data_IF_354709040929
#
_entry.id   IF_354709040929
#
_cell.length_a   1.000
_cell.length_b   1.000
_cell.length_c   1.000
_cell.angle_alpha   90.00
_cell.angle_beta   90.00
_cell.angle_gamma   90.00
#
_symmetry.space_group_name_H-M   'P 1'
#
loop_
_entity.id
_entity.type
_entity.pdbx_description
1 polymer ?
#
# COMPACT_ATOMS: atom_id res chain seq x y z
N UNK A 1 -20.31 7.56 -2.36
CA UNK A 1 -19.80 6.20 -2.66
C UNK A 1 -18.08 6.12 -2.33
N UNK A 2 -17.61 5.78 -1.26
CA UNK A 2 -16.28 6.23 -0.40
C UNK A 2 -15.72 5.19 -0.54
N UNK A 3 -15.43 4.70 -1.69
CA UNK A 3 -14.31 3.40 -1.55
C UNK A 3 -13.07 3.87 -2.52
N UNK A 4 -11.84 3.97 -1.53
CA UNK A 4 -10.63 3.78 -2.58
C UNK A 4 -10.41 2.75 -3.39
N UNK A 5 -10.37 3.17 -4.69
CA UNK A 5 -10.13 1.75 -5.14
C UNK A 5 -8.67 1.96 -5.36
N UNK A 6 -7.61 1.33 -5.06
CA UNK A 6 -6.47 1.32 -5.37
C UNK A 6 -5.90 -0.27 -5.63
N UNK A 7 -5.72 -0.18 -7.06
CA UNK A 7 -5.74 -1.45 -7.98
C UNK A 7 -3.92 -1.63 -7.23
N UNK A 8 -3.57 -2.63 -6.74
CA UNK A 8 -2.54 -3.38 -5.96
C UNK A 8 -2.09 -4.62 -6.99
N UNK A 9 -0.92 -3.96 -8.57
CA UNK A 9 -0.56 -5.18 -9.16
C UNK A 9 0.25 -5.91 -8.70
N UNK A 10 0.04 -6.98 -8.27
CA UNK A 10 0.90 -8.05 -7.71
C UNK A 10 1.28 -9.21 -8.94
N UNK A 11 2.45 -8.77 -9.52
CA UNK A 11 3.34 -9.58 -10.53
C UNK A 11 4.05 -11.11 -10.23
N UNK A 12 2.96 -12.32 -9.78
CA UNK A 12 3.88 -12.90 -9.05
C UNK A 12 4.82 -13.80 -10.20
N UNK A 13 5.97 -14.03 -9.84
CA UNK A 13 6.96 -15.00 -11.23
C UNK A 13 6.42 -16.09 -11.30
N UNK A 14 5.70 -16.22 -12.68
CA UNK A 14 4.94 -17.28 -13.21
C UNK A 14 3.41 -17.35 -13.72
N UNK A 15 3.21 -15.98 -13.59
CA UNK A 15 1.34 -15.59 -13.93
C UNK A 15 1.32 -14.47 -14.96
N UNK A 16 1.03 -15.32 -15.86
CA UNK A 16 0.78 -14.10 -17.14
C UNK A 16 -0.72 -13.41 -17.52
N UNK A 17 -0.86 -13.10 -16.22
CA UNK A 17 -2.02 -12.14 -15.55
C UNK A 17 -1.92 -11.24 -14.64
N UNK A 18 -2.07 -10.33 -14.55
CA UNK A 18 -2.04 -9.30 -13.70
C UNK A 18 -3.31 -8.97 -12.95
N UNK A 19 -3.64 -9.88 -11.90
CA UNK A 19 -4.89 -9.26 -10.95
C UNK A 19 -5.25 -8.37 -10.78
N UNK A 20 -6.33 -8.06 -10.27
CA UNK A 20 -6.41 -6.68 -9.93
C UNK A 20 -7.27 -7.27 -8.41
N UNK A 21 -6.97 -6.31 -7.09
CA UNK A 21 -7.11 -6.10 -6.30
C UNK A 21 -8.05 -5.29 -5.80
N UNK A 22 -9.19 -4.88 -4.92
CA UNK A 22 -9.52 -3.87 -4.46
C UNK A 22 -9.60 -3.75 -2.69
N UNK A 23 -9.13 -3.05 -2.51
CA UNK A 23 -8.91 -2.66 -0.97
C UNK A 23 -9.55 -1.55 -0.15
N UNK A 24 -10.99 -2.11 0.52
CA UNK A 24 -11.87 -0.92 1.19
C UNK A 24 -11.80 -1.04 2.48
N UNK A 25 -12.35 0.22 2.84
CA UNK A 25 -12.63 0.50 4.35
C UNK A 25 -14.25 1.61 4.64
N UNK A 26 -14.99 1.45 5.47
CA UNK A 26 -15.98 1.98 5.80
C UNK A 26 -16.11 3.56 5.00
N UNK A 27 -14.85 4.27 5.23
CA UNK A 27 -14.91 5.95 4.26
C UNK A 27 -13.63 5.87 4.17
N UNK A 28 -12.68 4.82 3.62
CA UNK A 28 -11.38 4.79 2.71
C UNK A 28 -10.83 6.08 2.71
N UNK A 29 -10.73 6.02 4.32
CA UNK A 29 -9.81 7.31 5.15
C UNK A 29 -8.40 6.59 5.98
N UNK A 30 -8.56 5.53 6.71
CA UNK A 30 -7.88 5.54 7.63
C UNK A 30 -7.36 4.28 7.61
N UNK A 31 -8.40 2.83 7.60
CA UNK A 31 -7.92 1.51 7.38
C UNK A 31 -7.13 0.96 5.94
N UNK A 32 -8.02 1.17 5.15
CA UNK A 32 -7.35 0.79 3.42
C UNK A 32 -6.06 1.68 2.97
N UNK A 33 -5.82 3.04 3.31
CA UNK A 33 -4.74 3.65 3.05
C UNK A 33 -3.59 2.99 3.91
N UNK A 34 -3.90 2.16 4.73
CA UNK A 34 -2.76 2.56 5.66
C UNK A 34 -2.57 0.91 5.56
N UNK A 35 -3.19 -0.31 4.90
CA UNK A 35 -2.56 -1.67 4.35
C UNK A 35 -2.03 -1.14 3.00
N UNK A 36 -2.72 -0.22 1.90
CA UNK A 36 -2.12 0.62 0.90
C UNK A 36 -0.60 0.70 0.89
N UNK A 37 -0.53 1.61 1.68
CA UNK A 37 0.83 2.33 2.60
C UNK A 37 1.85 0.66 2.72
N UNK A 38 1.58 0.21 3.44
CA UNK A 38 2.26 -1.10 4.10
C UNK A 38 2.50 -2.01 3.01
N UNK A 39 1.57 -1.93 1.89
CA UNK A 39 2.24 -2.89 0.98
C UNK A 39 2.63 -2.22 -0.67
N UNK A 40 3.01 -0.99 -0.75
CA UNK A 40 3.67 -0.22 -1.37
C UNK A 40 5.43 -0.09 -1.04
N UNK A 41 5.42 0.15 0.86
CA UNK A 41 6.31 -0.32 1.42
C UNK A 41 7.19 -1.41 1.44
N UNK A 42 6.51 -2.59 1.37
CA UNK A 42 6.76 -4.01 1.36
C UNK A 42 6.97 -4.91 0.16
N UNK A 43 6.21 -4.19 -0.68
CA UNK A 43 6.18 -5.33 -1.79
C UNK A 43 6.88 -4.56 -3.15
N UNK A 44 6.74 -3.18 -2.97
CA UNK A 44 7.24 -2.15 -3.97
C UNK A 44 8.44 -1.42 -3.43
N UNK A 45 9.01 -1.68 -2.05
CA UNK A 45 10.24 -1.12 -1.94
C UNK A 45 9.94 0.83 -1.83
N UNK A 46 8.93 1.02 -1.85
CA UNK A 46 8.51 2.51 -1.43
C UNK A 46 8.85 2.80 0.06
N UNK A 47 9.55 4.01 0.13
CA UNK A 47 9.88 4.78 1.90
C UNK A 47 8.40 5.10 2.10
N UNK A 48 8.25 4.96 3.07
CA UNK A 48 6.94 5.67 3.92
C UNK A 48 6.63 6.78 3.04
N UNK A 49 7.07 8.12 3.34
CA UNK A 49 6.99 9.19 2.56
C UNK A 49 6.14 8.84 1.07
N UNK A 50 7.38 8.22 0.35
CA UNK A 50 6.81 8.31 -1.13
C UNK A 50 5.40 7.24 -1.02
N UNK A 51 5.07 6.34 -0.43
CA UNK A 51 3.87 5.59 -0.51
C UNK A 51 2.48 6.43 0.26
N UNK A 52 3.02 7.38 1.34
CA UNK A 52 1.98 8.02 1.51
C UNK A 52 1.75 9.38 0.75
N UNK A 53 2.12 9.31 0.00
CA UNK A 53 2.01 11.09 -0.89
C UNK A 53 1.70 10.38 -2.50
N UNK A 54 2.10 9.51 -3.01
CA UNK A 54 1.19 8.44 -3.56
C UNK A 54 -0.25 8.02 -3.53
N UNK A 55 -0.78 7.82 -2.32
CA UNK A 55 -1.66 7.43 -1.17
C UNK A 55 -2.87 8.38 -1.71
N UNK A 56 -2.46 9.43 -1.14
CA UNK A 56 -2.61 10.91 -0.83
C UNK A 56 -2.96 11.64 -2.61
N UNK A 57 -1.89 11.24 -3.50
CA UNK A 57 -2.04 12.08 -4.78
C UNK A 57 -3.37 11.19 -5.72
N UNK A 58 -3.65 9.77 -5.27
CA UNK A 58 -4.80 9.05 -5.58
C UNK A 58 -6.00 9.70 -4.71
N UNK A 59 -5.77 9.84 -3.68
CA UNK A 59 -7.43 10.09 -2.67
C UNK A 59 -6.85 11.11 -1.52
N UNK A 60 -7.12 12.37 -1.94
CA UNK A 60 -6.24 13.54 -1.14
C UNK A 60 -7.13 13.60 0.52
N UNK A 61 -8.27 12.38 0.57
CA UNK A 61 -9.02 12.57 1.98
C UNK A 61 -8.06 11.30 2.67
N UNK A 62 -7.21 10.78 2.03
CA UNK A 62 -6.41 9.75 3.13
C UNK A 62 -5.89 10.28 3.80
N UNK A 63 -6.47 9.90 5.38
CA UNK A 63 -5.69 9.90 6.57
C UNK A 63 -5.54 8.86 7.63
N UNK A 64 -4.57 7.53 7.66
CA UNK A 64 -4.52 7.19 8.36
C UNK A 64 -4.35 7.47 9.87
N UNK A 65 -5.46 6.87 10.76
CA UNK A 65 -4.63 7.19 12.22
C UNK A 65 -3.43 7.27 12.75
N UNK A 66 -3.57 8.13 13.57
CA UNK A 66 -1.71 8.50 14.12
C UNK A 66 -1.10 6.99 14.73
N UNK A 67 -1.94 5.97 15.37
CA UNK A 67 -1.15 4.78 15.63
C UNK A 67 -1.11 4.02 14.03
N UNK A 68 -1.46 4.06 13.58
CA UNK A 68 -1.25 3.23 12.05
C UNK A 68 0.30 4.29 11.37
N UNK A 69 0.27 5.28 11.64
CA UNK A 69 1.35 6.40 11.03
C UNK A 69 2.32 5.82 11.69
N UNK A 70 2.22 6.08 13.41
CA UNK A 70 3.75 5.17 14.05
C UNK A 70 3.87 3.96 13.60
N UNK A 71 2.61 2.82 13.62
CA UNK A 71 2.81 1.69 13.23
C UNK A 71 3.97 1.19 12.01
N UNK A 72 3.53 1.94 10.40
CA UNK A 72 4.33 1.84 9.26
C UNK A 72 5.44 2.63 9.41
N UNK A 73 5.80 3.90 9.75
CA UNK A 73 6.96 4.25 10.19
C UNK A 73 7.97 3.26 10.67
N UNK A 74 7.59 2.42 11.93
CA UNK A 74 7.96 1.80 12.39
C UNK A 74 8.45 0.35 11.40
N UNK A 75 7.63 0.10 10.43
CA UNK A 75 7.36 -1.10 9.72
C UNK A 75 8.92 -1.26 9.04
N UNK A 76 9.38 -2.44 9.53
CA UNK A 76 10.25 -2.85 8.85
C UNK A 76 10.10 -3.78 7.61
N UNK A 77 10.12 -2.87 6.58
CA UNK A 77 9.97 -4.19 5.03
C UNK A 77 11.21 -4.84 5.29
N UNK A 78 10.61 -6.26 4.98
CA UNK A 78 11.46 -7.30 4.64
C UNK A 78 12.20 -6.76 3.72
N UNK A 79 13.51 -7.36 3.50
CA UNK A 79 14.10 -7.37 2.93
C UNK A 79 13.65 -8.31 1.48
N UNK A 80 13.57 -8.39 0.46
CA UNK A 80 12.67 -9.31 -0.38
C UNK A 80 14.20 -8.94 -1.12
N UNK A 81 15.54 -9.81 -0.84
CA UNK A 81 16.21 -10.68 -1.26
C UNK A 81 16.03 -11.52 -2.46
N UNK A 82 15.38 -10.31 -3.37
CA UNK A 82 15.81 -10.99 -4.78
C UNK A 82 17.19 -11.52 -5.11
N UNK A 83 17.16 -12.48 -5.03
CA UNK A 83 18.64 -13.09 -5.06
C UNK A 83 18.02 -13.50 -6.58
N UNK A 84 18.66 -12.29 -7.44
CA UNK A 84 18.74 -13.11 -8.93
C UNK A 84 19.84 -13.76 -9.13
N UNK A 85 19.30 -15.51 -9.46
CA UNK A 85 20.12 -16.40 -10.09
C UNK A 85 19.55 -16.40 -11.35
#
# INVERSE_FOLDING_TARGET
>A
MTELVMVLGCSSPGSLTKGVVLVHCNAGVSRAPAVIIGYLMSCEGQTFADALSLVKSVRGASSPNPGFLEQLRSYKTPTINGSKH
#
